data_IF_780180009867
#
_entry.id   IF_780180009867
#
_cell.length_a   1.000
_cell.length_b   1.000
_cell.length_c   1.000
_cell.angle_alpha   90.00
_cell.angle_beta   90.00
_cell.angle_gamma   90.00
#
_symmetry.space_group_name_H-M   'P 1'
#
loop_
_entity.id
_entity.type
_entity.pdbx_description
1 polymer ?
#
# COMPACT_ATOMS: atom_id res chain seq x y z
N UNK A 1 -3.66 -2.34 9.17
CA UNK A 1 -3.75 -3.28 10.33
C UNK A 1 -2.57 -2.77 11.48
N UNK A 2 -3.02 -3.56 12.70
CA UNK A 2 -2.16 -3.22 13.53
C UNK A 2 -1.75 -4.41 14.20
N UNK A 3 -0.25 -4.67 14.53
CA UNK A 3 0.36 -5.75 14.73
C UNK A 3 0.63 -5.77 16.44
N UNK A 4 0.21 -6.94 17.08
CA UNK A 4 0.75 -6.96 18.60
C UNK A 4 -0.23 -5.97 19.60
N UNK A 5 -1.12 -6.16 19.12
CA UNK A 5 -2.24 -5.18 20.23
C UNK A 5 -2.22 -6.19 21.61
N UNK A 6 -1.96 -5.36 22.82
CA UNK A 6 -2.57 -6.62 23.82
C UNK A 6 -3.06 -7.22 24.41
N UNK A 7 -2.42 -8.52 24.37
CA UNK A 7 -2.90 -10.08 24.21
C UNK A 7 -3.42 -10.69 22.84
N UNK A 8 -2.95 -10.54 21.79
CA UNK A 8 -2.34 -10.96 20.75
C UNK A 8 -2.08 -11.80 20.65
N UNK A 9 -1.93 -13.45 20.19
CA UNK A 9 -1.91 -14.28 20.16
C UNK A 9 -1.00 -14.37 18.90
N UNK A 10 0.25 -15.71 18.59
CA UNK A 10 0.78 -16.00 17.14
C UNK A 10 -0.74 -16.65 16.26
N UNK A 11 -1.43 -17.39 16.98
CA UNK A 11 -2.58 -17.71 16.43
C UNK A 11 -3.44 -16.79 15.59
N UNK A 12 -3.81 -15.89 16.46
CA UNK A 12 -4.95 -14.46 16.09
C UNK A 12 -4.12 -13.77 15.12
N UNK A 13 -2.80 -13.52 15.05
CA UNK A 13 -1.78 -12.74 14.17
C UNK A 13 -1.70 -13.67 12.40
N UNK A 14 -1.74 -15.16 12.74
CA UNK A 14 -1.52 -16.34 11.32
C UNK A 14 -3.59 -15.94 10.43
N UNK A 15 -4.77 -15.48 11.87
CA UNK A 15 -5.79 -15.22 11.34
C UNK A 15 -5.87 -13.80 10.10
N UNK A 16 -5.49 -13.08 10.61
CA UNK A 16 -4.95 -11.77 10.17
C UNK A 16 -4.24 -12.04 8.95
N UNK A 17 -3.22 -12.90 8.58
CA UNK A 17 -2.40 -13.14 7.57
C UNK A 17 -3.27 -13.76 6.74
N UNK A 18 -4.01 -14.90 7.29
CA UNK A 18 -5.14 -15.26 6.32
C UNK A 18 -6.01 -14.39 5.32
N UNK A 19 -6.39 -13.69 6.43
CA UNK A 19 -7.51 -12.67 5.72
C UNK A 19 -6.37 -12.06 4.75
N UNK A 20 -5.22 -11.40 4.52
CA UNK A 20 -5.02 -10.87 3.70
C UNK A 20 -4.66 -11.33 2.42
N UNK A 21 -4.12 -12.78 2.99
CA UNK A 21 -3.81 -13.53 1.80
C UNK A 21 -5.27 -13.97 0.97
N UNK A 22 -6.37 -13.89 1.49
CA UNK A 22 -8.20 -14.18 0.93
C UNK A 22 -8.31 -13.03 -0.05
N UNK A 23 -8.42 -12.08 0.85
CA UNK A 23 -9.19 -10.45 0.31
C UNK A 23 -8.12 -9.97 -0.97
N UNK A 24 -6.81 -10.35 -0.62
CA UNK A 24 -5.76 -9.64 -1.81
C UNK A 24 -5.45 -8.12 -1.48
N UNK A 25 -5.64 -7.52 0.09
CA UNK A 25 -5.81 -5.91 -0.58
C UNK A 25 -4.20 -5.25 -1.38
N UNK A 26 -5.15 -3.82 -1.65
CA UNK A 26 -3.82 -3.85 -3.11
C UNK A 26 -2.71 -3.14 -1.87
N UNK A 27 -2.98 -2.55 -0.95
CA UNK A 27 -2.44 -1.43 -0.34
C UNK A 27 -3.16 -1.85 1.19
N UNK A 28 -2.28 -1.68 2.49
CA UNK A 28 -2.57 -1.81 3.53
C UNK A 28 -1.23 -0.89 4.34
N UNK A 29 -1.92 0.23 5.52
CA UNK A 29 -1.34 0.78 6.41
C UNK A 29 -1.17 0.05 7.62
N UNK A 30 0.04 -0.22 8.20
CA UNK A 30 0.49 -1.61 8.74
C UNK A 30 1.37 -0.73 9.54
N UNK A 31 1.05 -0.80 11.46
CA UNK A 31 1.47 -0.54 12.47
C UNK A 31 1.60 -2.04 13.53
N UNK A 32 2.78 -1.71 14.14
CA UNK A 32 2.97 -2.37 15.33
C UNK A 32 2.39 -1.57 16.42
N UNK A 33 1.54 -2.03 17.32
CA UNK A 33 0.71 -1.58 18.38
C UNK A 33 1.83 -1.05 19.30
N UNK A 34 1.21 0.80 19.52
CA UNK A 34 2.20 1.44 20.51
C UNK A 34 1.10 2.16 21.42
N UNK A 35 1.42 1.67 22.70
CA UNK A 35 0.52 2.15 24.10
C UNK A 35 0.57 3.80 24.07
N UNK A 36 -1.18 4.49 23.78
CA UNK A 36 -1.17 5.16 24.15
C UNK A 36 -1.81 5.79 25.33
N UNK A 37 -1.21 6.74 26.68
CA UNK A 37 -2.39 7.05 27.69
C UNK A 37 -3.28 7.33 27.67
N UNK A 38 -3.72 7.10 28.84
CA UNK A 38 -5.26 7.25 28.87
C UNK A 38 -6.35 6.26 28.21
N UNK A 39 -5.73 5.14 27.42
CA UNK A 39 -6.88 3.98 26.69
C UNK A 39 -6.46 3.22 27.76
N UNK A 40 -7.43 2.17 27.54
CA UNK A 40 -7.57 0.87 28.35
C UNK A 40 -6.78 -0.25 28.05
N UNK A 41 -6.34 -0.18 26.93
CA UNK A 41 -5.17 -0.89 25.84
C UNK A 41 -3.66 -0.29 26.58
N UNK A 42 -3.03 1.01 26.53
CA UNK A 42 -2.27 0.91 27.54
C UNK A 42 -2.06 0.03 28.99
N UNK A 43 -3.00 0.09 29.63
CA UNK A 43 -3.17 -0.70 31.47
C UNK A 43 -2.94 -2.08 30.89
N UNK A 44 -3.26 -2.80 29.96
CA UNK A 44 -3.51 -4.15 29.57
C UNK A 44 -1.89 -5.01 29.80
N UNK A 45 -2.02 -6.06 29.91
CA UNK A 45 -0.41 -6.57 30.29
C UNK A 45 -0.43 -7.21 28.92
N UNK A 46 0.60 -7.09 28.45
CA UNK A 46 1.19 -7.46 26.84
C UNK A 46 2.35 -8.52 27.04
N UNK A 47 2.16 -9.85 26.78
CA UNK A 47 3.02 -11.07 26.97
C UNK A 47 4.65 -10.54 26.26
N UNK A 48 3.76 -10.20 24.82
CA UNK A 48 4.43 -10.19 23.77
C UNK A 48 5.62 -9.23 23.47
N UNK A 49 6.94 -9.89 23.28
CA UNK A 49 7.92 -9.08 23.38
C UNK A 49 8.19 -8.18 22.16
N UNK A 50 8.95 -6.69 22.00
CA UNK A 50 8.94 -5.93 20.70
C UNK A 50 9.45 -6.75 19.96
N UNK A 51 10.92 -7.81 19.74
CA UNK A 51 11.09 -8.28 19.15
C UNK A 51 10.43 -9.66 18.42
N UNK A 52 9.69 -10.24 19.16
CA UNK A 52 8.44 -10.49 18.45
C UNK A 52 7.55 -10.16 17.55
N UNK A 53 6.64 -8.79 18.38
CA UNK A 53 5.91 -7.96 17.51
C UNK A 53 6.51 -7.36 16.21
N UNK A 54 7.88 -7.00 16.17
CA UNK A 54 8.70 -6.99 14.78
C UNK A 54 8.72 -7.98 13.95
N UNK A 55 8.81 -9.26 14.26
CA UNK A 55 9.02 -10.35 13.73
C UNK A 55 7.84 -10.54 12.49
N UNK A 56 6.63 -10.39 13.32
CA UNK A 56 4.84 -11.04 13.07
C UNK A 56 4.94 -9.64 11.80
N UNK A 57 5.45 -7.86 12.45
CA UNK A 57 5.14 -7.17 11.45
C UNK A 57 5.82 -7.28 10.20
N UNK A 58 7.27 -7.80 9.97
CA UNK A 58 7.96 -8.29 9.22
C UNK A 58 7.21 -9.40 8.44
N UNK A 59 6.78 -10.38 9.10
CA UNK A 59 5.95 -11.16 8.15
C UNK A 59 4.75 -10.74 7.21
N UNK A 60 4.01 -9.72 7.90
CA UNK A 60 2.63 -9.20 7.37
C UNK A 60 3.25 -8.43 5.98
N UNK A 61 4.42 -7.43 6.29
CA UNK A 61 4.80 -6.59 5.12
C UNK A 61 5.28 -7.13 4.27
N UNK A 62 5.96 -8.23 4.29
CA UNK A 62 6.58 -9.60 3.13
C UNK A 62 5.45 -9.93 2.30
N UNK A 63 4.75 -10.55 3.11
CA UNK A 63 3.47 -11.16 2.75
C UNK A 63 2.78 -10.17 1.38
N UNK A 64 2.01 -8.34 1.87
CA UNK A 64 1.47 -7.95 1.31
C UNK A 64 2.78 -7.41 0.26
N UNK A 65 3.83 -7.37 0.48
CA UNK A 65 4.54 -6.50 -0.54
C UNK A 65 4.10 -7.62 -2.15
N UNK A 66 4.59 -8.87 -1.35
CA UNK A 66 4.42 -10.43 -2.92
C UNK A 66 3.01 -10.05 -3.35
N UNK A 67 1.94 -9.76 -2.61
CA UNK A 67 0.09 -9.73 -3.08
C UNK A 67 0.15 -8.23 -3.77
N UNK A 68 0.63 -7.29 -3.54
CA UNK A 68 1.13 -6.00 -4.09
C UNK A 68 1.76 -6.24 -5.60
N UNK A 69 3.01 -6.80 -5.79
CA UNK A 69 3.99 -7.10 -6.89
C UNK A 69 2.87 -7.98 -8.27
N UNK A 70 2.47 -9.14 -7.22
CA UNK A 70 1.14 -10.45 -8.25
C UNK A 70 0.12 -9.38 -8.64
N UNK A 71 -0.37 -8.25 -7.78
CA UNK A 71 -1.28 -6.97 -8.45
C UNK A 71 -1.32 -6.43 -9.43
N UNK A 72 -0.16 -5.96 -9.23
CA UNK A 72 0.66 -3.99 -10.16
C UNK A 72 1.56 -5.03 -11.18
N UNK A 73 1.84 -6.31 -11.50
CA UNK A 73 2.38 -6.91 -12.40
C UNK A 73 1.30 -7.37 -13.77
N UNK A 74 0.00 -7.72 -13.14
CA UNK A 74 -1.15 -7.81 -13.90
C UNK A 74 -2.16 -6.53 -14.70
N UNK A 75 -1.49 -5.30 -14.26
CA UNK A 75 -1.45 -4.28 -14.86
C UNK A 75 -0.65 -3.22 -15.85
N UNK A 76 0.33 -4.56 -15.83
CA UNK A 76 1.13 -3.68 -17.37
C UNK A 76 0.43 -3.82 -18.19
N UNK A 77 0.87 -3.29 -19.34
CA UNK A 77 0.25 -2.97 -21.02
C UNK A 77 -1.38 -2.45 -20.78
N UNK A 78 -1.82 -2.41 -19.75
CA UNK A 78 -3.47 -1.64 -19.49
C UNK A 78 -3.26 -0.83 -19.64
N UNK A 79 -4.62 -0.22 -20.04
CA UNK A 79 -4.61 1.28 -19.60
C UNK A 79 -6.14 1.82 -18.47
N UNK A 80 -5.45 2.70 -17.74
CA UNK A 80 -6.30 2.92 -16.58
C UNK A 80 -6.58 4.41 -16.95
N UNK A 81 -7.89 4.85 -16.24
CA UNK A 81 -8.29 6.28 -16.24
C UNK A 81 -7.66 6.91 -14.58
N UNK A 82 -7.23 7.59 -14.77
CA UNK A 82 -6.28 8.45 -13.63
C UNK A 82 -6.63 9.93 -13.57
N UNK A 83 -6.89 10.14 -12.49
CA UNK A 83 -7.06 11.42 -12.05
C UNK A 83 -5.52 11.95 -11.56
N UNK A 84 -5.15 12.75 -12.39
CA UNK A 84 -3.75 13.52 -12.42
C UNK A 84 -3.56 14.64 -11.18
N UNK A 85 -3.07 14.31 -10.04
CA UNK A 85 -3.20 15.13 -8.77
C UNK A 85 -2.19 16.04 -8.95
N UNK A 86 -0.91 15.79 -9.13
CA UNK A 86 0.13 16.99 -8.86
C UNK A 86 1.51 16.72 -9.94
N UNK A 87 2.06 17.39 -10.24
CA UNK A 87 3.78 17.00 -9.90
C UNK A 87 3.92 16.06 -9.95
N UNK A 88 5.03 15.14 -9.81
CA UNK A 88 5.89 13.84 -8.95
C UNK A 88 7.12 14.72 -8.27
N UNK A 89 6.83 14.15 -6.90
CA UNK A 89 7.89 14.98 -5.80
C UNK A 89 9.54 14.06 -6.43
N UNK A 90 9.23 12.90 -6.62
CA UNK A 90 10.35 12.40 -7.40
C UNK A 90 11.15 12.34 -8.21
N UNK A 91 10.56 12.61 -9.39
CA UNK A 91 10.70 12.63 -10.88
C UNK A 91 10.47 13.83 -10.99
N UNK A 92 11.19 15.02 -11.61
CA UNK A 92 11.31 16.46 -11.87
C UNK A 92 10.88 15.87 -13.36
N UNK A 93 9.37 16.83 -14.28
CA UNK A 93 9.23 16.22 -15.31
C UNK A 93 7.91 15.19 -15.60
N UNK A 94 7.88 14.74 -14.63
CA UNK A 94 6.69 13.91 -14.73
C UNK A 94 5.29 14.28 -13.97
N UNK A 95 4.27 14.19 -14.12
CA UNK A 95 2.91 14.25 -13.29
C UNK A 95 2.53 12.30 -12.43
N UNK A 96 2.49 13.09 -11.16
CA UNK A 96 1.37 12.17 -10.58
C UNK A 96 0.45 12.09 -10.70
N UNK A 97 -0.46 10.82 -10.64
CA UNK A 97 -1.79 10.64 -10.39
C UNK A 97 -2.15 9.43 -9.80
N UNK A 98 -3.96 8.95 -9.73
CA UNK A 98 -3.86 8.13 -9.18
C UNK A 98 -5.12 6.99 -10.12
N UNK A 99 -5.00 5.81 -9.90
CA UNK A 99 -5.76 5.02 -10.73
C UNK A 99 -6.81 4.69 -9.99
N UNK A 100 -8.10 4.56 -10.41
CA UNK A 100 -9.32 3.82 -9.35
C UNK A 100 -9.34 3.20 -8.52
N UNK A 101 -8.35 2.03 -8.53
CA UNK A 101 -7.93 1.36 -7.45
C UNK A 101 -7.10 1.88 -6.27
N UNK A 102 -6.90 3.44 -6.22
CA UNK A 102 -5.87 4.02 -5.51
C UNK A 102 -4.55 3.99 -5.94
N UNK A 103 -3.80 3.49 -6.59
CA UNK A 103 -2.69 2.89 -7.16
C UNK A 103 -1.89 4.52 -8.14
N UNK A 104 -1.08 4.59 -7.23
CA UNK A 104 -0.23 5.99 -8.12
C UNK A 104 0.11 5.19 -9.05
N UNK A 105 0.47 6.23 -10.19
CA UNK A 105 0.63 5.94 -11.58
C UNK A 105 1.54 7.40 -11.59
N UNK A 106 3.01 7.49 -12.14
CA UNK A 106 3.80 8.64 -12.96
C UNK A 106 3.97 8.54 -14.27
N UNK A 107 3.64 9.39 -15.29
CA UNK A 107 3.66 9.82 -16.55
C UNK A 107 4.41 10.94 -17.03
N UNK A 108 4.62 11.14 -18.19
CA UNK A 108 5.20 12.36 -18.74
C UNK A 108 3.73 12.94 -19.24
N UNK A 109 3.73 14.43 -18.77
CA UNK A 109 2.67 15.20 -19.29
C UNK A 109 2.87 16.60 -18.89
N UNK A 110 2.31 17.75 -19.22
CA UNK A 110 2.08 18.84 -19.16
C UNK A 110 1.39 19.27 -17.63
N UNK A 111 1.88 19.98 -16.91
CA UNK A 111 1.14 20.56 -15.78
C UNK A 111 -0.28 20.90 -15.51
N UNK A 112 -0.58 21.71 -17.24
CA UNK A 112 -2.43 21.99 -17.13
C UNK A 112 -3.52 20.83 -16.89
N UNK A 113 -2.82 19.42 -17.28
CA UNK A 113 -3.57 17.96 -17.26
C UNK A 113 -3.79 17.88 -15.31
N UNK A 114 -2.89 18.62 -14.25
CA UNK A 114 -3.79 18.45 -13.03
C UNK A 114 -5.19 18.51 -12.98
N UNK A 115 -6.10 18.10 -11.74
CA UNK A 115 -7.16 18.18 -12.14
C UNK A 115 -7.98 17.58 -12.95
N UNK A 116 -7.22 16.81 -13.87
CA UNK A 116 -8.48 16.36 -14.74
C UNK A 116 -8.11 14.76 -15.18
N UNK A 117 -8.86 14.12 -15.64
CA UNK A 117 -9.04 12.41 -15.96
C UNK A 117 -7.83 11.99 -16.93
N UNK A 118 -7.28 10.97 -17.08
CA UNK A 118 -6.33 11.49 -18.47
C UNK A 118 -6.33 9.22 -18.48
N UNK A 119 -6.25 9.11 -20.10
CA UNK A 119 -6.31 7.18 -20.07
C UNK A 119 -4.49 7.63 -19.94
N UNK A 120 -3.92 6.09 -19.01
CA UNK A 120 -2.34 6.53 -18.97
C UNK A 120 -2.60 4.38 -19.48
N UNK A 121 -1.45 4.25 -19.75
CA UNK A 121 -1.17 3.24 -20.36
C UNK A 121 -0.26 2.68 -19.30
N UNK A 122 0.03 1.80 -18.93
CA UNK A 122 0.86 0.81 -18.06
C UNK A 122 2.23 0.65 -18.50
N UNK A 123 3.09 1.24 -18.13
CA UNK A 123 4.40 0.44 -18.91
C UNK A 123 5.35 -0.12 -18.13
N UNK A 124 5.73 -0.25 -16.92
CA UNK A 124 6.26 -0.62 -16.01
C UNK A 124 5.73 -0.67 -14.32
N UNK A 125 5.19 -1.48 -13.95
CA UNK A 125 5.10 -2.06 -12.79
C UNK A 125 5.54 -1.96 -12.24
N UNK A 126 5.82 -0.99 -10.63
CA UNK A 126 6.47 -1.32 -9.01
C UNK A 126 5.16 -1.80 -8.39
N UNK A 127 5.83 -2.08 -6.73
CA UNK A 127 5.07 -2.61 -6.23
C UNK A 127 4.65 -1.30 -5.72
N UNK A 128 4.70 -0.37 -5.45
CA UNK A 128 3.79 0.59 -5.05
C UNK A 128 3.47 1.91 -5.99
N UNK A 129 4.06 1.93 -7.14
CA UNK A 129 4.38 2.83 -8.17
C UNK A 129 3.91 2.53 -9.32
N UNK A 130 2.92 2.65 -10.28
CA UNK A 130 3.40 2.64 -11.47
C UNK A 130 4.07 3.69 -12.59
N UNK A 131 4.81 2.95 -13.67
CA UNK A 131 4.95 4.15 -14.88
C UNK A 131 4.01 4.10 -16.08
N UNK A 132 4.23 4.86 -16.58
CA UNK A 132 3.05 4.69 -17.24
C UNK A 132 3.13 5.85 -18.72
N UNK A 133 2.55 6.08 -19.42
CA UNK A 133 2.32 6.42 -21.15
C UNK A 133 1.02 6.90 -21.00
N UNK A 134 0.83 8.90 -21.29
CA UNK A 134 -0.90 9.32 -21.67
C UNK A 134 -0.71 8.77 -22.51
N UNK A 135 -2.47 8.40 -22.81
CA UNK A 135 -3.01 7.79 -23.95
C UNK A 135 -3.40 8.84 -24.47
N UNK A 136 -3.54 9.07 -25.99
CA UNK A 136 -4.48 10.34 -26.55
C UNK A 136 -6.09 10.29 -26.47
#
# INVERSE_FOLDING_TARGET
VIVGFPGETYEEFKDTLSLIKEVEFTSLFTFIYSPREGTKAASMEDPVTKDEKSRWFKELCDLQESIASKRTSKMKDNIYKVLVESESKNHPGMLSGRTEGNIIIEFSGDSSLIGSFRNVKVTEPLNWILKGELQQ
#
